data_IF_322416518959
#
_entry.id   IF_322416518959
#
_cell.length_a   1.000
_cell.length_b   1.000
_cell.length_c   1.000
_cell.angle_alpha   90.00
_cell.angle_beta   90.00
_cell.angle_gamma   90.00
#
_symmetry.space_group_name_H-M   'P 1'
#
loop_
_entity.id
_entity.type
_entity.pdbx_description
1 polymer ?
#
# COMPACT_ATOMS: atom_id res chain seq x y z
N UNK A 1 1.28 -5.64 29.21
CA UNK A 1 0.25 -5.30 28.20
C UNK A 1 0.06 -3.65 27.48
N UNK A 2 0.73 -3.24 26.38
CA UNK A 2 0.17 -1.52 26.32
C UNK A 2 0.05 -1.34 24.76
N UNK A 3 -1.16 -1.24 24.98
CA UNK A 3 -2.06 -0.70 24.02
C UNK A 3 -1.40 0.35 23.20
N UNK A 4 -0.08 0.46 21.74
CA UNK A 4 0.06 1.41 21.03
C UNK A 4 -1.07 1.73 19.92
N UNK A 5 -2.47 1.98 20.16
CA UNK A 5 -3.27 1.96 20.03
C UNK A 5 -3.79 3.88 19.63
N UNK A 6 -3.83 3.96 18.08
CA UNK A 6 -3.93 4.97 17.91
C UNK A 6 -3.06 6.34 18.28
N UNK A 7 -1.56 6.53 17.46
CA UNK A 7 -0.86 7.69 17.24
C UNK A 7 -2.26 7.83 16.11
N UNK A 8 -2.61 9.34 16.65
CA UNK A 8 -3.76 10.13 15.32
C UNK A 8 -2.79 10.22 14.44
N UNK A 9 -2.70 9.23 13.35
CA UNK A 9 -1.82 9.54 12.45
C UNK A 9 -2.50 10.40 11.16
N UNK A 10 -2.02 11.43 11.69
CA UNK A 10 -2.05 13.01 10.65
C UNK A 10 -1.10 12.60 9.84
N UNK A 11 -0.79 12.15 8.83
CA UNK A 11 0.12 12.50 7.85
C UNK A 11 0.10 14.04 7.35
N UNK A 12 0.99 14.20 7.09
CA UNK A 12 1.68 15.78 6.82
C UNK A 12 1.79 15.74 5.00
N UNK A 13 1.50 16.40 4.33
CA UNK A 13 1.58 17.11 2.77
C UNK A 13 2.36 15.66 2.20
N UNK A 14 3.77 15.82 3.09
CA UNK A 14 4.85 14.75 2.52
C UNK A 14 4.61 13.68 2.45
N UNK A 15 3.97 12.79 4.06
CA UNK A 15 3.88 11.67 4.00
C UNK A 15 2.72 11.13 3.13
N UNK A 16 1.49 12.48 2.54
CA UNK A 16 0.54 11.96 1.68
C UNK A 16 0.94 11.71 -0.03
N UNK A 17 2.34 12.52 -0.22
CA UNK A 17 2.74 12.52 -1.36
C UNK A 17 3.71 11.20 -1.65
N UNK A 18 4.55 10.97 -0.40
CA UNK A 18 4.98 9.46 -0.58
C UNK A 18 3.95 7.92 -0.42
N UNK A 19 2.91 8.37 -0.51
CA UNK A 19 1.60 7.21 -0.06
C UNK A 19 1.24 7.01 -1.25
N UNK A 20 0.56 8.53 -2.32
CA UNK A 20 0.08 8.25 -3.48
C UNK A 20 0.98 8.23 -4.10
N UNK A 21 2.92 8.27 -4.33
CA UNK A 21 3.86 8.37 -5.36
C UNK A 21 3.78 6.57 -5.03
N UNK A 22 2.97 5.75 -3.77
CA UNK A 22 3.63 4.19 -3.98
C UNK A 22 2.50 3.89 -4.04
N UNK A 23 0.94 4.48 -4.07
CA UNK A 23 0.03 3.86 -4.72
C UNK A 23 0.23 3.59 -6.19
N UNK A 24 0.30 4.78 -6.80
CA UNK A 24 0.36 5.04 -7.88
C UNK A 24 1.64 4.48 -8.85
N UNK A 25 2.63 3.81 -8.55
CA UNK A 25 3.66 2.94 -8.48
C UNK A 25 3.62 1.47 -8.36
N UNK A 26 2.37 0.87 -7.34
CA UNK A 26 2.22 -0.01 -7.13
C UNK A 26 1.44 -0.51 -8.15
N UNK A 27 0.06 0.06 -8.58
CA UNK A 27 -0.69 0.28 -9.55
C UNK A 27 -0.18 0.00 -11.11
N UNK A 28 0.94 0.41 -11.15
CA UNK A 28 2.07 0.69 -12.21
C UNK A 28 2.58 -0.75 -12.63
N UNK A 29 2.57 -1.23 -11.38
CA UNK A 29 3.81 -2.30 -11.23
C UNK A 29 2.06 -3.48 -11.29
N UNK A 30 1.50 -3.61 -11.04
CA UNK A 30 0.19 -4.91 -10.92
C UNK A 30 -0.17 -4.78 -12.65
N UNK A 31 -0.02 -3.38 -13.56
CA UNK A 31 -0.19 -3.24 -14.75
C UNK A 31 -1.95 -2.85 -14.70
N UNK A 32 -2.65 -1.85 -13.71
CA UNK A 32 -3.64 -2.08 -13.62
C UNK A 32 -3.84 -0.08 -13.40
N UNK A 33 -4.95 0.52 -13.99
CA UNK A 33 -4.44 1.80 -13.99
C UNK A 33 -5.33 1.74 -12.33
N UNK A 34 -4.77 3.25 -11.00
CA UNK A 34 -5.75 3.05 -9.94
C UNK A 34 -6.89 2.89 -10.27
N UNK A 35 -7.49 3.92 -11.29
CA UNK A 35 -8.87 3.54 -10.82
C UNK A 35 -9.83 2.85 -10.89
N UNK A 36 -9.33 2.15 -12.04
CA UNK A 36 -10.05 0.59 -11.94
C UNK A 36 -9.63 -0.28 -11.32
N UNK A 37 -8.75 -0.37 -10.60
CA UNK A 37 -8.13 -1.02 -9.56
C UNK A 37 -9.20 -1.74 -8.77
N UNK A 38 -9.25 -2.78 -8.87
CA UNK A 38 -10.53 -3.50 -7.97
C UNK A 38 -10.46 -3.42 -6.42
N UNK A 39 -9.15 -3.86 -6.31
CA UNK A 39 -9.09 -3.81 -4.46
C UNK A 39 -7.79 -2.67 -4.79
N UNK A 40 -8.28 -1.36 -4.75
CA UNK A 40 -7.10 -0.02 -5.16
C UNK A 40 -7.17 0.33 -3.36
N UNK A 41 -8.35 0.11 -2.15
CA UNK A 41 -8.41 0.51 -1.04
C UNK A 41 -7.87 -0.71 -0.25
N UNK A 42 -7.39 -0.97 -0.63
CA UNK A 42 -7.10 -2.90 0.09
C UNK A 42 -5.23 -2.25 0.10
N UNK A 43 -4.98 -1.96 -1.60
CA UNK A 43 -3.62 -1.83 -1.58
C UNK A 43 -3.39 -0.41 -1.00
N UNK A 44 -4.06 0.54 -0.70
CA UNK A 44 -3.91 1.45 0.08
C UNK A 44 -3.83 1.55 1.54
N UNK A 45 -4.47 0.75 2.05
CA UNK A 45 -4.38 -0.12 3.49
C UNK A 45 -2.84 -0.27 3.69
N UNK A 46 -2.92 -0.99 2.73
CA UNK A 46 -1.43 -1.94 2.63
C UNK A 46 0.07 -1.13 2.87
N UNK A 47 -0.06 -0.09 2.00
CA UNK A 47 1.41 0.73 2.19
C UNK A 47 1.11 1.74 2.93
N UNK A 48 -0.21 2.47 3.58
CA UNK A 48 -0.25 3.01 5.07
C UNK A 48 0.53 2.70 6.41
N UNK A 49 0.07 0.59 5.93
CA UNK A 49 0.43 0.03 7.12
C UNK A 49 2.12 -0.56 7.37
N UNK A 50 2.60 -0.68 5.92
CA UNK A 50 4.60 -0.45 5.36
C UNK A 50 4.96 0.73 5.79
N UNK A 51 3.81 2.28 5.35
CA UNK A 51 4.60 3.62 5.77
C UNK A 51 4.71 3.72 7.58
N UNK A 52 3.60 3.13 8.32
CA UNK A 52 3.26 3.14 9.74
C UNK A 52 4.23 2.10 10.17
N UNK A 53 4.98 0.66 9.59
CA UNK A 53 5.68 0.39 9.91
C UNK A 53 7.12 0.84 9.78
N UNK A 54 7.58 2.11 9.39
CA UNK A 54 8.74 3.08 9.16
C UNK A 54 8.97 2.75 8.10
N UNK A 55 8.92 2.17 6.94
CA UNK A 55 9.60 2.70 5.41
C UNK A 55 9.06 3.67 4.88
N UNK A 56 10.15 4.39 4.62
CA UNK A 56 9.86 5.68 4.12
C UNK A 56 10.46 5.95 2.41
N UNK A 57 10.21 4.73 1.72
CA UNK A 57 10.98 4.80 0.48
C UNK A 57 9.43 4.48 -0.17
N UNK A 58 8.83 5.27 -1.18
CA UNK A 58 7.63 4.71 -2.10
C UNK A 58 8.20 3.50 -2.81
N UNK A 59 9.07 3.70 -3.67
CA UNK A 59 9.64 2.51 -4.31
C UNK A 59 9.59 1.42 -4.01
N UNK A 60 10.42 0.95 -2.62
CA UNK A 60 9.80 -0.20 -1.73
C UNK A 60 8.70 -0.56 -1.43
N UNK A 61 7.70 0.57 -1.17
CA UNK A 61 6.74 0.31 -0.44
C UNK A 61 5.70 -0.39 -1.39
N UNK A 62 5.76 0.57 -2.51
CA UNK A 62 4.84 -0.13 -4.04
C UNK A 62 5.29 -1.26 -4.29
N UNK A 63 6.51 -1.93 -4.37
CA UNK A 63 7.01 -3.17 -4.74
C UNK A 63 6.67 -3.96 -3.87
N UNK A 64 6.68 -3.98 -2.65
CA UNK A 64 6.30 -5.10 -1.79
C UNK A 64 4.74 -5.10 -1.51
N UNK A 65 3.99 -3.79 -1.67
CA UNK A 65 2.48 -4.10 -1.71
C UNK A 65 2.36 -4.40 -3.21
N UNK A 66 2.65 -4.35 -4.21
CA UNK A 66 2.59 -5.09 -5.53
C UNK A 66 2.73 -6.58 -5.11
N UNK A 67 3.72 -6.59 -5.20
CA UNK A 67 3.74 -8.09 -5.00
C UNK A 67 3.01 -9.00 -4.08
N UNK A 68 2.71 -8.46 -3.21
CA UNK A 68 1.66 -8.86 -2.33
C UNK A 68 0.19 -8.96 -3.15
N UNK A 69 -0.17 -8.32 -3.13
CA UNK A 69 -1.29 -8.25 -4.67
C UNK A 69 -0.88 -9.56 -5.36
N UNK A 70 0.24 -9.35 -6.10
CA UNK A 70 -0.10 -10.53 -7.13
C UNK A 70 -0.38 -11.88 -6.53
N UNK A 71 0.55 -12.05 -4.93
CA UNK A 71 0.61 -13.32 -4.08
C UNK A 71 -0.93 -13.51 -4.03
N UNK A 72 -1.69 -12.78 -3.41
CA UNK A 72 -3.41 -13.18 -3.19
C UNK A 72 -4.08 -13.00 -4.52
N UNK A 73 -3.93 -12.27 -5.52
CA UNK A 73 -4.25 -13.04 -6.61
C UNK A 73 -4.35 -14.45 -7.10
N UNK A 74 -3.44 -14.64 -7.49
CA UNK A 74 -2.52 -16.11 -7.43
C UNK A 74 -3.33 -16.80 -6.36
N UNK A 75 -3.35 -16.69 -5.29
CA UNK A 75 -4.54 -17.56 -4.01
C UNK A 75 -5.90 -17.48 -4.33
N UNK A 76 -6.29 -17.02 -4.84
CA UNK A 76 -7.69 -16.74 -5.22
C UNK A 76 -7.66 -17.28 -6.63
N UNK A 77 -7.15 -17.62 -7.09
CA UNK A 77 -7.52 -18.57 -8.48
C UNK A 77 -7.09 -20.40 -8.22
N UNK A 78 -6.95 -21.06 -6.48
CA UNK A 78 -6.83 -22.23 -6.60
C UNK A 78 -8.26 -22.68 -5.47
N UNK A 79 -8.89 -21.64 -5.30
CA UNK A 79 -10.33 -21.98 -4.64
C UNK A 79 -11.57 -21.79 -5.36
#
# INVERSE_FOLDING_TARGET
>A
MSLHFFEKLTYDEDDWCILEDAHIRACDLLGEPPVSYKNADRLARHIMKLFDAGVRDFEVIATIAAHREIILDRKATYH
#
